data_IF_631260463359
#
_entry.id   IF_631260463359
#
_cell.length_a   1.000
_cell.length_b   1.000
_cell.length_c   1.000
_cell.angle_alpha   90.00
_cell.angle_beta   90.00
_cell.angle_gamma   90.00
#
_symmetry.space_group_name_H-M   'P 1'
#
loop_
_entity.id
_entity.type
_entity.pdbx_description
1 polymer ?
#
# COMPACT_ATOMS: atom_id res chain seq x y z
N UNK A 1 12.50 -24.02 15.35
CA UNK A 1 11.82 -23.85 13.66
C UNK A 1 12.57 -23.28 12.80
N UNK A 2 12.74 -23.46 11.58
CA UNK A 2 13.70 -22.85 10.40
C UNK A 2 12.75 -21.44 10.05
N UNK A 3 12.92 -19.79 9.99
CA UNK A 3 12.69 -19.20 9.56
C UNK A 3 11.92 -18.95 8.27
N UNK A 4 10.09 -18.92 8.32
CA UNK A 4 9.78 -18.88 7.15
C UNK A 4 10.20 -18.03 6.15
N UNK A 5 10.22 -18.16 5.25
CA UNK A 5 10.67 -17.27 3.70
C UNK A 5 9.13 -16.68 3.52
N UNK A 6 8.74 -15.59 3.31
CA UNK A 6 7.13 -14.55 2.94
C UNK A 6 7.33 -14.11 1.45
N UNK A 7 6.80 -15.13 0.70
CA UNK A 7 6.32 -14.30 -0.43
C UNK A 7 5.05 -14.18 -0.62
N UNK A 8 4.58 -13.40 0.31
CA UNK A 8 3.03 -12.76 0.64
C UNK A 8 3.08 -11.57 0.39
N UNK A 9 1.92 -10.82 -0.35
CA UNK A 9 1.53 -9.48 -0.59
C UNK A 9 1.62 -8.61 0.62
N UNK A 10 1.88 -9.38 2.21
CA UNK A 10 2.34 -8.87 3.43
C UNK A 10 1.86 -9.00 4.69
N UNK A 11 2.46 -9.09 5.61
CA UNK A 11 3.49 -8.57 5.96
C UNK A 11 4.61 -9.57 5.06
N UNK A 12 5.90 -8.75 5.31
CA UNK A 12 7.10 -8.81 4.22
C UNK A 12 8.02 -9.36 5.44
N UNK A 13 9.25 -10.09 4.95
CA UNK A 13 10.44 -9.63 5.65
C UNK A 13 10.62 -8.94 6.36
N UNK A 14 10.99 -7.85 7.42
CA UNK A 14 11.69 -6.82 7.72
C UNK A 14 13.67 -7.34 7.72
N UNK A 15 14.11 -6.72 7.14
CA UNK A 15 15.77 -6.71 6.84
C UNK A 15 16.50 -6.31 8.39
N UNK A 16 17.43 -7.64 8.66
CA UNK A 16 18.16 -7.51 9.97
C UNK A 16 18.18 -5.98 10.50
N UNK A 17 18.69 -5.06 9.91
CA UNK A 17 19.10 -4.03 10.24
C UNK A 17 18.22 -2.61 10.53
N UNK A 18 17.01 -3.04 9.99
CA UNK A 18 15.55 -2.10 10.32
C UNK A 18 15.31 -2.82 11.43
N UNK A 19 15.18 -4.16 11.60
CA UNK A 19 14.66 -4.63 12.73
C UNK A 19 15.55 -3.91 14.17
N UNK A 20 16.43 -4.43 14.23
CA UNK A 20 17.93 -4.00 15.14
C UNK A 20 17.80 -2.42 15.54
N UNK A 21 16.91 -1.72 14.73
CA UNK A 21 16.88 -0.03 14.69
C UNK A 21 15.42 0.04 15.59
N UNK A 22 14.60 -1.08 15.74
CA UNK A 22 13.29 -0.95 16.75
C UNK A 22 14.08 -1.53 17.90
N UNK A 23 14.87 -2.19 18.21
CA UNK A 23 15.41 -2.80 19.73
C UNK A 23 15.89 -1.83 20.55
N UNK A 24 16.16 -0.59 19.79
CA UNK A 24 16.94 0.42 20.64
C UNK A 24 16.72 1.17 21.93
N UNK A 25 16.38 1.15 22.66
CA UNK A 25 16.40 1.65 24.04
C UNK A 25 15.12 2.93 23.94
N UNK A 26 13.95 2.35 24.66
CA UNK A 26 12.47 3.27 24.54
C UNK A 26 13.09 4.88 25.23
N UNK A 27 12.45 5.85 24.99
CA UNK A 27 12.72 7.15 25.73
C UNK A 27 11.43 7.93 25.76
N UNK A 28 11.79 9.14 26.61
CA UNK A 28 10.33 9.93 27.20
C UNK A 28 9.72 9.99 25.92
N UNK A 29 8.38 9.84 25.29
CA UNK A 29 7.42 10.33 24.04
C UNK A 29 7.31 11.83 24.34
N UNK A 30 7.41 12.18 25.29
CA UNK A 30 7.12 13.71 25.23
C UNK A 30 8.04 14.45 25.66
N UNK A 31 10.02 13.77 25.02
CA UNK A 31 10.89 14.49 24.98
C UNK A 31 10.87 15.45 23.51
N UNK A 32 12.26 16.17 23.27
CA UNK A 32 12.70 16.73 22.46
C UNK A 32 13.13 15.66 21.60
N UNK A 33 13.89 15.23 21.84
CA UNK A 33 14.16 13.60 20.91
C UNK A 33 13.12 13.02 20.18
N UNK A 34 12.20 12.84 20.87
CA UNK A 34 10.67 12.42 19.88
C UNK A 34 10.60 13.26 18.97
N UNK A 35 10.55 14.77 19.28
CA UNK A 35 10.03 15.65 18.08
C UNK A 35 11.25 15.99 16.98
N UNK A 36 12.40 15.30 17.47
CA UNK A 36 13.53 15.15 16.23
C UNK A 36 13.30 14.42 15.42
N UNK A 37 12.66 12.98 16.26
CA UNK A 37 13.00 12.04 15.33
C UNK A 37 11.93 11.95 14.31
N UNK A 38 10.39 12.56 14.98
CA UNK A 38 9.03 12.70 13.88
C UNK A 38 9.64 13.46 13.06
N UNK A 39 10.62 14.62 13.02
CA UNK A 39 11.06 15.53 12.15
C UNK A 39 12.07 14.97 10.96
N UNK A 40 12.92 14.08 11.43
CA UNK A 40 13.81 13.33 10.65
C UNK A 40 13.08 12.48 9.75
N UNK A 41 12.10 11.99 10.25
CA UNK A 41 10.95 10.85 9.62
C UNK A 41 10.28 11.61 8.69
N UNK A 42 9.72 12.18 8.89
CA UNK A 42 9.00 13.24 7.68
C UNK A 42 9.60 13.33 6.56
N UNK A 43 10.87 14.41 6.79
CA UNK A 43 11.60 14.60 6.13
C UNK A 43 12.21 13.63 5.08
N UNK A 44 12.98 12.23 5.81
CA UNK A 44 12.78 10.96 5.10
C UNK A 44 12.04 10.37 4.26
N UNK A 45 10.46 10.66 4.45
CA UNK A 45 9.32 10.20 3.87
C UNK A 45 9.15 10.61 3.02
N UNK A 46 8.95 12.37 3.06
CA UNK A 46 8.91 13.17 1.59
C UNK A 46 8.99 12.64 0.46
N UNK A 47 10.87 12.50 0.14
CA UNK A 47 11.10 11.86 -1.16
C UNK A 47 10.38 10.60 -1.85
N UNK A 48 9.64 9.52 -0.78
CA UNK A 48 9.41 8.09 -1.11
C UNK A 48 7.88 8.88 -1.83
N UNK A 49 7.82 9.49 -1.34
CA UNK A 49 5.94 9.81 -1.75
C UNK A 49 5.63 11.45 -2.84
N UNK A 50 7.37 12.12 -3.12
CA UNK A 50 7.40 12.68 -4.40
C UNK A 50 6.34 14.07 -3.77
N UNK A 51 6.68 14.47 -2.77
CA UNK A 51 5.55 15.59 -1.93
C UNK A 51 6.41 16.62 -0.99
N UNK A 52 6.23 17.80 -1.67
CA UNK A 52 6.43 18.44 -0.32
C UNK A 52 5.76 18.98 0.86
N UNK A 53 4.06 17.97 1.10
CA UNK A 53 3.06 18.43 2.19
C UNK A 53 3.79 17.48 3.66
N UNK A 54 2.92 17.53 4.22
CA UNK A 54 3.02 17.03 5.21
C UNK A 54 3.44 15.36 5.61
N UNK A 55 3.92 14.57 6.30
CA UNK A 55 3.62 13.14 6.28
C UNK A 55 3.28 12.71 7.41
N UNK A 56 2.67 12.09 8.24
CA UNK A 56 2.24 11.83 9.70
C UNK A 56 2.41 10.22 9.86
N UNK A 57 2.82 9.85 11.20
CA UNK A 57 2.85 8.60 11.58
C UNK A 57 1.71 8.11 12.52
N UNK A 58 0.79 7.41 12.30
CA UNK A 58 -0.53 6.67 13.37
C UNK A 58 0.00 5.18 13.64
N UNK A 59 -0.15 5.16 14.76
CA UNK A 59 0.05 3.49 15.56
C UNK A 59 -1.43 2.96 15.00
N UNK A 60 -1.48 2.34 13.78
CA UNK A 60 -2.40 1.47 13.17
C UNK A 60 -1.83 0.84 12.04
N UNK A 61 -2.99 0.12 11.36
CA UNK A 61 -2.51 -0.63 10.03
C UNK A 61 -2.90 0.30 9.15
N UNK A 62 -2.56 0.43 7.69
CA UNK A 62 -2.88 0.60 6.29
C UNK A 62 -4.50 1.33 6.01
N UNK A 63 -5.08 -0.08 7.08
CA UNK A 63 -6.77 0.51 6.75
C UNK A 63 -6.78 1.54 8.13
N UNK A 64 -6.08 1.57 9.38
CA UNK A 64 -6.46 3.03 10.25
C UNK A 64 -6.42 4.25 8.79
N UNK A 65 -5.12 3.64 8.21
CA UNK A 65 -4.69 5.39 7.62
C UNK A 65 -5.93 5.79 6.53
N UNK A 66 -6.21 4.29 6.27
CA UNK A 66 -7.33 4.46 4.95
C UNK A 66 -8.73 5.56 6.30
N UNK A 67 -9.14 4.85 7.37
CA UNK A 67 -10.10 5.53 7.79
C UNK A 67 -9.85 7.10 8.42
N UNK A 68 -8.52 7.25 8.53
CA UNK A 68 -8.00 8.48 9.29
C UNK A 68 -8.78 9.44 8.02
N UNK A 69 -8.50 8.92 6.74
CA UNK A 69 -8.26 10.01 5.90
C UNK A 69 -9.62 10.48 5.34
N UNK A 70 -10.40 9.39 5.39
CA UNK A 70 -12.16 9.14 5.72
C UNK A 70 -12.72 10.65 6.60
N UNK A 71 -11.90 9.85 7.70
CA UNK A 71 -12.49 10.61 8.57
C UNK A 71 -12.80 12.36 8.82
N UNK A 72 -10.82 12.38 8.54
CA UNK A 72 -10.49 14.22 8.65
C UNK A 72 -10.71 15.05 6.67
N UNK A 73 -11.22 14.24 5.49
CA UNK A 73 -11.82 14.60 4.53
C UNK A 73 -13.54 15.04 4.13
N UNK A 74 -13.85 13.91 4.84
CA UNK A 74 -15.44 14.41 4.75
C UNK A 74 -16.42 14.31 5.93
N UNK A 75 -17.76 13.89 5.96
CA UNK A 75 -18.65 14.63 7.03
C UNK A 75 -20.07 13.91 6.19
N UNK A 76 -20.80 13.74 7.54
CA UNK A 76 -21.41 12.61 7.15
C UNK A 76 -22.70 12.93 6.07
N UNK A 77 -22.95 12.53 5.10
CA UNK A 77 -24.12 12.39 4.39
C UNK A 77 -23.52 12.88 3.16
N UNK A 78 -21.98 13.51 3.05
CA UNK A 78 -21.56 13.76 1.70
C UNK A 78 -21.36 12.50 0.50
N UNK A 79 -21.42 13.32 -0.47
CA UNK A 79 -21.92 12.07 -1.66
C UNK A 79 -19.59 12.18 -1.86
N UNK A 80 -18.93 10.75 -2.31
CA UNK A 80 -18.01 10.80 -2.85
C UNK A 80 -17.90 9.55 -3.54
N UNK A 81 -16.83 9.78 -4.56
CA UNK A 81 -16.91 8.52 -5.44
C UNK A 81 -15.49 7.39 -4.67
N UNK A 82 -15.76 6.05 -5.06
CA UNK A 82 -14.81 5.37 -4.96
C UNK A 82 -14.20 4.20 -5.67
N UNK A 83 -13.21 4.31 -6.53
CA UNK A 83 -12.98 3.48 -7.65
C UNK A 83 -12.63 2.38 -7.14
N UNK A 84 -13.47 1.13 -8.06
CA UNK A 84 -13.40 -0.62 -7.06
C UNK A 84 -12.79 -0.96 -8.25
N UNK A 85 -11.45 -1.57 -8.25
CA UNK A 85 -10.46 -2.34 -8.74
C UNK A 85 -10.38 -3.55 -8.18
N UNK A 86 -10.70 -3.68 -7.11
CA UNK A 86 -10.17 -4.99 -6.34
C UNK A 86 -10.77 -5.24 -4.92
N UNK A 87 -10.16 -5.78 -4.09
CA UNK A 87 -11.06 -6.15 -2.62
C UNK A 87 -10.44 -5.35 -1.24
N UNK A 88 -8.72 -4.70 -1.79
CA UNK A 88 -8.74 -3.04 -1.17
C UNK A 88 -9.15 -1.82 -1.25
N UNK A 89 -9.22 -1.76 -2.76
CA UNK A 89 -10.06 -0.38 -2.99
C UNK A 89 -11.64 -1.13 -2.66
N UNK A 90 -12.51 -1.54 -2.72
CA UNK A 90 -13.59 -1.83 -2.00
C UNK A 90 -13.62 -1.69 -0.58
N UNK A 91 -12.28 -1.71 0.39
CA UNK A 91 -12.33 -0.91 1.69
C UNK A 91 -12.71 0.21 1.86
N UNK A 92 -12.14 1.21 0.84
CA UNK A 92 -12.72 2.80 1.17
C UNK A 92 -14.70 2.56 1.18
N UNK A 93 -14.88 1.85 -0.01
CA UNK A 93 -16.34 2.24 0.31
C UNK A 93 -16.96 1.95 1.42
N UNK A 94 -16.31 0.46 1.99
CA UNK A 94 -16.76 0.07 3.32
C UNK A 94 -16.86 0.90 4.49
N UNK A 95 -15.64 1.70 4.67
CA UNK A 95 -14.96 2.83 5.27
C UNK A 95 -16.10 3.98 5.28
N UNK A 96 -16.01 4.23 3.97
CA UNK A 96 -17.06 5.51 3.53
C UNK A 96 -18.35 5.49 4.15
N UNK A 97 -18.79 3.83 3.98
CA UNK A 97 -20.46 3.61 4.76
C UNK A 97 -20.66 3.39 5.68
N UNK A 98 -19.59 2.90 6.76
CA UNK A 98 -19.60 2.96 8.16
C UNK A 98 -19.52 4.45 8.66
N UNK A 99 -18.87 5.43 8.14
CA UNK A 99 -19.13 6.69 8.85
C UNK A 99 -20.30 7.65 7.78
N UNK A 100 -21.34 7.08 7.57
CA UNK A 100 -22.54 7.33 6.89
C UNK A 100 -22.42 8.48 5.50
N UNK A 101 -21.72 7.82 4.69
CA UNK A 101 -20.95 8.82 3.31
C UNK A 101 -22.17 8.41 2.32
N UNK A 102 -22.88 8.68 1.27
CA UNK A 102 -23.22 8.94 0.23
C UNK A 102 -22.16 8.14 -0.96
N UNK A 103 -22.10 7.02 -0.84
CA UNK A 103 -21.08 6.45 -1.37
C UNK A 103 -21.24 6.24 -3.36
N UNK A 104 -20.45 6.24 -4.29
CA UNK A 104 -21.08 6.46 -5.27
C UNK A 104 -19.47 5.56 -5.92
N UNK A 105 -19.72 4.24 -5.95
CA UNK A 105 -18.53 2.89 -6.57
C UNK A 105 -18.88 3.12 -7.77
N UNK A 106 -17.85 2.98 -8.73
CA UNK A 106 -16.59 2.82 -9.61
C UNK A 106 -16.32 1.96 -10.50
N UNK A 107 -16.70 0.62 -10.94
CA UNK A 107 -16.16 -0.50 -11.08
C UNK A 107 -15.43 -0.56 -12.21
N UNK A 108 -14.51 -0.81 -12.04
CA UNK A 108 -13.01 -0.70 -12.78
C UNK A 108 -12.68 -2.37 -12.82
N UNK A 109 -12.31 -2.59 -14.56
CA UNK A 109 -11.69 -4.19 -14.27
C UNK A 109 -10.57 -4.39 -13.53
N UNK A 110 -10.56 -5.88 -12.73
CA UNK A 110 -9.44 -5.81 -12.00
C UNK A 110 -8.31 -7.01 -12.57
N UNK A 111 -8.55 -6.48 -13.61
CA UNK A 111 -6.99 -6.78 -14.99
C UNK A 111 -6.16 -5.92 -15.22
N UNK A 112 -7.13 -5.08 -15.12
CA UNK A 112 -6.56 -3.59 -15.95
C UNK A 112 -6.93 -2.38 -15.23
N UNK A 113 -7.41 -1.85 -14.39
CA UNK A 113 -7.65 -1.33 -13.29
C UNK A 113 -8.67 0.16 -13.70
N UNK A 114 -9.09 0.92 -13.32
CA UNK A 114 -9.89 2.15 -13.83
C UNK A 114 -9.40 2.96 -15.00
N UNK A 115 -10.02 3.08 -15.86
CA UNK A 115 -9.80 3.95 -17.10
C UNK A 115 -10.02 5.50 -17.02
N UNK A 116 -9.39 6.15 -17.83
CA UNK A 116 -9.78 7.79 -17.48
C UNK A 116 -11.46 8.30 -17.88
N UNK A 117 -11.66 7.31 -18.85
CA UNK A 117 -13.25 7.53 -19.22
C UNK A 117 -14.17 7.28 -18.33
N UNK A 118 -13.81 6.15 -17.65
CA UNK A 118 -14.98 5.60 -16.44
C UNK A 118 -14.90 6.34 -15.58
N UNK A 119 -13.63 7.03 -14.74
CA UNK A 119 -13.04 8.14 -14.12
C UNK A 119 -14.16 9.89 -14.42
N UNK A 120 -13.90 10.03 -15.49
CA UNK A 120 -14.57 11.36 -16.18
C UNK A 120 -15.75 11.00 -16.13
N UNK A 121 -16.72 9.95 -17.02
CA UNK A 121 -18.12 9.30 -16.72
C UNK A 121 -18.55 9.54 -15.40
N UNK A 122 -17.62 9.24 -13.78
CA UNK A 122 -18.40 9.03 -12.95
C UNK A 122 -18.46 10.59 -11.92
N UNK A 123 -17.26 11.37 -12.55
CA UNK A 123 -17.03 12.76 -12.48
C UNK A 123 -18.21 13.68 -12.79
N UNK A 124 -18.96 13.42 -14.15
CA UNK A 124 -20.13 14.05 -14.68
C UNK A 124 -21.08 13.35 -14.05
N UNK A 125 -21.14 12.13 -14.21
CA UNK A 125 -22.32 11.61 -13.59
C UNK A 125 -22.71 12.27 -12.03
N UNK A 126 -21.74 12.18 -11.28
CA UNK A 126 -21.88 12.52 -9.65
C UNK A 126 -21.35 13.71 -9.13
N UNK A 127 -21.46 15.00 -9.71
CA UNK A 127 -20.88 16.29 -9.87
C UNK A 127 -20.69 17.23 -7.95
N UNK A 128 -21.72 16.49 -7.21
CA UNK A 128 -21.66 16.81 -5.30
C UNK A 128 -20.50 16.27 -4.87
N UNK A 129 -20.11 14.84 -5.77
CA UNK A 129 -18.44 14.01 -5.07
C UNK A 129 -17.48 14.87 -4.95
N UNK A 130 -17.26 15.44 -3.64
CA UNK A 130 -16.36 16.24 -3.69
C UNK A 130 -14.92 15.14 -3.54
N UNK A 131 -14.69 14.20 -3.05
CA UNK A 131 -13.62 13.26 -2.31
C UNK A 131 -13.69 11.97 -3.13
N UNK A 132 -12.52 11.86 -4.08
CA UNK A 132 -12.62 10.62 -4.65
C UNK A 132 -11.37 9.77 -3.74
N UNK A 133 -11.95 8.33 -3.99
CA UNK A 133 -10.72 7.73 -3.09
C UNK A 133 -10.59 6.19 -4.50
N UNK A 134 -9.14 6.06 -4.40
CA UNK A 134 -8.63 5.32 -5.41
C UNK A 134 -7.22 4.38 -4.90
N UNK A 135 -7.18 3.52 -5.20
CA UNK A 135 -5.85 2.72 -4.86
C UNK A 135 -5.30 2.30 -5.97
N UNK A 136 -3.75 2.68 -6.33
CA UNK A 136 -2.91 2.88 -6.67
C UNK A 136 -2.21 1.42 -7.27
N UNK A 137 -1.94 0.63 -6.35
CA UNK A 137 -1.56 -0.66 -6.20
C UNK A 137 -2.42 -1.80 -5.63
N UNK A 138 -3.24 -2.62 -6.24
CA UNK A 138 -4.29 -3.51 -5.90
C UNK A 138 -3.40 -4.56 -5.45
N UNK A 139 -3.30 -4.94 -4.60
CA UNK A 139 -3.03 -6.02 -3.96
C UNK A 139 -3.68 -7.77 -3.59
N UNK A 140 -4.75 -7.45 -3.85
CA UNK A 140 -6.15 -8.99 -4.44
C UNK A 140 -5.43 -8.90 -5.77
N UNK A 141 -4.84 -8.10 -6.54
CA UNK A 141 -4.64 -8.39 -7.76
C UNK A 141 -3.84 -8.31 -8.72
N UNK A 142 -2.68 -7.52 -8.42
CA UNK A 142 -1.67 -6.93 -8.77
C UNK A 142 -1.68 -6.01 -9.25
N UNK A 143 -2.69 -5.69 -10.18
CA UNK A 143 -2.99 -4.04 -11.16
C UNK A 143 -2.84 -2.87 -10.37
N UNK A 144 -1.83 -2.22 -11.29
CA UNK A 144 -0.87 -1.08 -10.94
C UNK A 144 -1.80 0.27 -11.59
N UNK A 145 -2.54 0.81 -10.93
CA UNK A 145 -3.47 1.74 -11.47
C UNK A 145 -2.65 3.21 -12.19
N UNK A 146 -2.94 3.91 -12.92
CA UNK A 146 -2.74 4.85 -13.62
C UNK A 146 -3.07 6.29 -12.55
N UNK A 147 -2.27 6.72 -12.17
CA UNK A 147 -2.74 8.06 -11.26
C UNK A 147 -2.42 9.12 -11.27
N UNK A 148 -1.10 8.97 -12.49
CA UNK A 148 -1.12 10.63 -13.37
C UNK A 148 -1.89 11.28 -13.86
N UNK A 149 -2.50 10.63 -14.81
CA UNK A 149 -3.60 11.34 -15.65
C UNK A 149 -4.89 11.10 -14.95
N UNK A 150 -5.46 10.48 -14.12
CA UNK A 150 -6.41 10.53 -13.21
C UNK A 150 -6.43 11.46 -12.14
N UNK A 151 -5.55 11.52 -11.17
CA UNK A 151 -5.02 12.73 -10.56
C UNK A 151 -5.42 14.08 -11.60
N UNK A 152 -5.07 14.35 -12.42
CA UNK A 152 -4.94 15.68 -13.12
C UNK A 152 -6.30 15.86 -13.21
N UNK A 153 -6.82 15.11 -13.93
CA UNK A 153 -8.79 15.09 -13.99
C UNK A 153 -9.29 15.29 -13.04
N UNK A 154 -9.14 14.92 -12.18
CA UNK A 154 -9.98 14.93 -10.53
C UNK A 154 -9.43 16.49 -10.44
N UNK A 155 -8.31 16.86 -10.66
CA UNK A 155 -7.44 18.47 -10.13
C UNK A 155 -8.70 18.80 -10.91
N UNK A 156 -8.88 18.70 -12.50
CA UNK A 156 -8.99 19.63 -13.28
C UNK A 156 -10.54 20.43 -12.62
N UNK A 157 -11.41 19.15 -11.78
CA UNK A 157 -13.00 19.49 -11.54
C UNK A 157 -12.71 19.88 -10.45
N UNK A 158 -11.70 20.63 -9.68
CA UNK A 158 -11.34 21.17 -8.39
C UNK A 158 -12.11 20.10 -7.06
N UNK A 159 -12.10 18.80 -7.20
CA UNK A 159 -12.21 17.68 -6.29
C UNK A 159 -10.75 17.39 -5.79
N UNK A 160 -10.67 16.72 -4.73
CA UNK A 160 -9.74 16.16 -3.74
C UNK A 160 -9.86 14.31 -3.76
N UNK A 161 -8.07 14.39 -4.57
CA UNK A 161 -8.02 12.49 -5.00
C UNK A 161 -7.38 12.14 -3.31
N UNK A 162 -7.48 11.10 -2.89
CA UNK A 162 -7.23 10.53 -1.95
C UNK A 162 -6.64 9.08 -2.66
N UNK A 163 -4.88 8.34 -2.43
CA UNK A 163 -4.73 7.29 -2.72
C UNK A 163 -4.12 6.42 -2.20
N UNK A 164 -4.61 5.58 -2.25
CA UNK A 164 -3.91 4.02 -1.08
C UNK A 164 -3.34 3.57 -1.89
N UNK A 165 -1.87 3.48 -1.60
CA UNK A 165 -0.27 3.46 -1.84
C UNK A 165 0.13 2.15 -1.34
N UNK A 166 -0.70 1.44 -0.26
CA UNK A 166 -0.23 0.74 1.07
C UNK A 166 0.88 -0.21 0.29
N UNK A 167 0.65 -0.97 -1.08
CA UNK A 167 1.30 -1.96 -1.73
C UNK A 167 2.18 -1.69 -2.82
N UNK A 168 2.43 0.04 -2.80
CA UNK A 168 2.60 0.63 -4.04
C UNK A 168 4.20 1.66 -3.60
N UNK A 169 3.93 1.85 -2.51
CA UNK A 169 5.12 2.94 -1.78
C UNK A 169 6.35 2.40 -1.86
N UNK A 170 7.35 2.78 -2.01
CA UNK A 170 8.57 2.51 -1.84
C UNK A 170 8.91 1.41 -2.93
N UNK A 171 7.82 0.87 -3.66
CA UNK A 171 7.82 -0.52 -4.59
C UNK A 171 7.81 0.03 -6.13
N UNK A 172 7.15 1.01 -6.60
CA UNK A 172 7.49 1.89 -7.55
C UNK A 172 7.37 3.18 -7.22
N UNK A 173 7.89 3.84 -8.38
CA UNK A 173 7.92 5.66 -8.20
C UNK A 173 6.56 5.99 -7.68
N UNK A 174 6.73 7.19 -7.01
CA UNK A 174 5.64 8.03 -6.97
C UNK A 174 5.75 9.15 -6.96
N UNK A 175 5.06 9.86 -7.52
CA UNK A 175 4.89 11.92 -7.33
C UNK A 175 3.80 12.25 -7.10
N UNK A 176 3.55 12.24 -5.87
CA UNK A 176 2.28 12.62 -5.32
C UNK A 176 1.45 14.43 -5.72
N UNK A 177 2.84 14.94 -5.36
CA UNK A 177 2.54 16.39 -6.19
C UNK A 177 2.09 16.33 -7.54
N UNK A 178 3.07 15.69 -8.64
CA UNK A 178 2.81 16.33 -9.39
C UNK A 178 1.99 15.36 -10.32
N UNK A 179 1.77 14.59 -9.94
CA UNK A 179 0.25 13.54 -10.06
C UNK A 179 -1.20 14.06 -9.44
N UNK A 180 -0.77 15.54 -9.12
CA UNK A 180 -1.98 16.18 -8.02
C UNK A 180 -3.19 15.23 -7.34
N UNK A 181 -2.51 14.64 -6.67
CA UNK A 181 -3.00 13.73 -5.11
C UNK A 181 -2.78 14.74 -4.53
N UNK A 182 -3.73 14.00 -3.58
CA UNK A 182 -4.44 15.41 -2.19
C UNK A 182 -3.85 14.75 -1.16
N UNK A 183 -3.87 13.52 -0.74
CA UNK A 183 -3.66 12.82 0.67
C UNK A 183 -2.93 11.15 -0.04
N UNK A 184 -2.84 10.69 0.57
CA UNK A 184 -1.81 9.36 0.51
C UNK A 184 -1.91 8.63 1.63
N UNK A 185 -1.89 7.27 1.34
CA UNK A 185 -1.88 6.83 2.68
C UNK A 185 -1.17 5.43 2.53
N UNK A 186 -0.56 4.95 3.76
CA UNK A 186 0.83 3.88 3.48
C UNK A 186 0.30 2.81 4.36
N UNK A 187 0.93 1.81 4.34
CA UNK A 187 1.11 1.05 5.84
C UNK A 187 2.69 0.04 5.76
N UNK A 188 3.15 0.56 7.07
CA UNK A 188 4.56 0.19 7.37
C UNK A 188 5.12 -1.49 6.78
N UNK A 189 4.19 -2.45 7.10
CA UNK A 189 4.98 -3.86 6.29
C UNK A 189 4.80 -4.23 5.61
N UNK A 190 5.04 -3.22 4.16
CA UNK A 190 5.20 -3.33 2.52
C UNK A 190 6.62 -2.78 2.08
N UNK A 191 6.36 -1.86 1.03
CA UNK A 191 7.53 -1.76 0.96
C UNK A 191 8.11 -0.51 1.41
N UNK A 192 8.01 -0.31 2.20
CA UNK A 192 8.55 0.15 3.90
C UNK A 192 9.35 -0.30 4.88
N UNK A 193 9.37 -1.94 4.56
CA UNK A 193 10.47 -3.03 5.24
C UNK A 193 10.14 -3.06 6.74
N UNK A 194 9.06 -2.11 7.53
CA UNK A 194 8.81 -2.17 8.87
C UNK A 194 8.15 -3.42 9.59
N UNK A 195 8.07 -3.74 10.28
CA UNK A 195 6.64 -4.03 11.19
C UNK A 195 5.37 -3.74 11.16
N UNK A 196 4.43 -4.43 11.00
CA UNK A 196 3.03 -4.24 11.18
C UNK A 196 3.01 -3.48 11.76
N UNK A 197 1.79 -2.31 11.85
CA UNK A 197 1.47 -1.33 13.24
C UNK A 197 1.84 -0.06 12.83
N UNK A 198 2.38 0.54 11.84
CA UNK A 198 2.21 1.81 11.76
C UNK A 198 1.37 2.08 10.29
N UNK A 199 0.82 2.87 10.38
CA UNK A 199 -0.19 4.00 9.33
C UNK A 199 0.81 5.16 9.11
N UNK A 200 0.99 5.06 7.67
CA UNK A 200 1.60 6.83 7.36
C UNK A 200 0.47 7.39 6.30
N UNK A 201 0.60 8.75 6.71
CA UNK A 201 -0.51 9.50 5.54
C UNK A 201 0.68 11.22 4.79
N UNK A 202 0.71 11.14 3.86
CA UNK A 202 1.05 12.22 3.39
C UNK A 202 -0.18 13.23 2.73
N UNK A 203 0.58 14.55 3.41
CA UNK A 203 -1.05 15.01 3.05
C UNK A 203 -0.71 16.65 2.21
N UNK A 204 -1.34 16.79 1.44
CA UNK A 204 -1.00 18.25 0.71
C UNK A 204 -1.84 19.06 1.21
N UNK A 205 -1.43 20.60 0.71
CA UNK A 205 -2.19 21.52 1.13
C UNK A 205 -4.36 21.69 0.63
N UNK A 206 -4.37 21.12 -0.05
CA UNK A 206 -5.51 21.06 -0.44
C UNK A 206 -6.81 20.22 0.47
N UNK A 207 -5.77 18.93 0.80
CA UNK A 207 -6.39 17.86 1.50
C UNK A 207 -6.69 18.87 2.79
N UNK A 208 -4.99 19.04 3.51
CA UNK A 208 -5.57 20.13 4.85
C UNK A 208 -6.44 21.11 4.25
N UNK A 209 -6.63 22.18 3.72
CA UNK A 209 -8.00 22.90 3.52
C UNK A 209 -9.53 22.37 4.10
N UNK A 210 -9.70 20.94 3.10
CA UNK A 210 -10.26 19.91 2.80
C UNK A 210 -10.71 19.63 4.44
N UNK A 211 -9.55 19.51 5.26
CA UNK A 211 -9.77 18.78 6.55
C UNK A 211 -10.50 19.43 8.16
N UNK A 212 -10.64 21.40 7.73
CA UNK A 212 -11.40 22.28 8.09
C UNK A 212 -12.54 22.06 8.14
N UNK A 213 -13.21 21.45 6.82
CA UNK A 213 -14.91 21.69 6.94
C UNK A 213 -15.52 20.46 7.03
N UNK A 214 -14.55 19.38 7.94
CA UNK A 214 -15.20 18.24 8.02
C UNK A 214 -15.45 18.07 9.25
N UNK A 215 -16.62 17.42 8.99
CA UNK A 215 -17.85 17.49 10.81
C UNK A 215 -17.83 16.28 11.32
N UNK A 216 -17.17 15.12 10.34
CA UNK A 216 -17.08 13.77 10.33
C UNK A 216 -16.51 13.66 12.79
N UNK A 217 -17.49 12.84 13.01
CA UNK A 217 -16.37 12.79 14.40
C UNK A 217 -15.29 12.04 14.42
N UNK A 218 -13.92 12.48 15.16
CA UNK A 218 -12.93 12.14 15.56
C UNK A 218 -12.26 12.12 16.44
N UNK A 219 -11.56 11.07 17.16
CA UNK A 219 -10.67 11.76 18.01
C UNK A 219 -9.18 11.19 18.03
N UNK A 220 -8.76 10.14 18.00
CA UNK A 220 -7.65 9.17 17.65
C UNK A 220 -7.06 9.43 16.45
N UNK A 221 -7.74 10.06 15.25
CA UNK A 221 -7.30 10.09 13.48
C UNK A 221 -7.25 11.58 13.75
N UNK A 222 -7.28 12.63 14.26
CA UNK A 222 -7.46 13.73 14.13
C UNK A 222 -6.16 14.73 13.60
N UNK A 223 -6.08 14.84 12.61
CA UNK A 223 -5.10 14.86 11.57
C UNK A 223 -4.37 16.23 12.95
N UNK A 224 -4.98 16.99 12.81
CA UNK A 224 -4.85 18.69 13.25
C UNK A 224 -3.93 18.49 14.60
N UNK A 225 -4.95 17.55 15.34
CA UNK A 225 -4.26 16.95 16.80
C UNK A 225 -2.70 16.82 16.85
N UNK A 226 -2.53 16.01 15.76
CA UNK A 226 -1.11 15.06 15.29
C UNK A 226 -0.13 16.16 14.60
N UNK A 227 -0.71 17.47 14.07
CA UNK A 227 0.39 18.23 13.30
C UNK A 227 1.68 19.03 13.64
N UNK A 228 2.57 18.57 14.22
CA UNK A 228 3.48 18.84 15.41
C UNK A 228 3.65 19.01 16.68
N UNK A 229 2.51 17.62 16.77
CA UNK A 229 2.25 17.52 18.20
C UNK A 229 2.11 15.63 18.58
N UNK A 230 2.43 15.46 19.82
CA UNK A 230 2.57 13.89 20.37
C UNK A 230 0.88 13.59 21.51
N UNK A 231 0.22 14.19 20.75
CA UNK A 231 -1.02 14.10 21.77
C UNK A 231 -1.46 12.80 22.26
N UNK A 232 -0.65 11.51 21.32
CA UNK A 232 -0.87 10.44 22.15
C UNK A 232 0.38 9.48 22.52
N UNK A 233 0.21 8.06 22.98
CA UNK A 233 1.77 7.40 23.21
C UNK A 233 1.67 7.10 21.61
N UNK A 234 2.83 7.11 20.64
CA UNK A 234 3.30 6.90 19.98
C UNK A 234 3.93 4.93 19.42
N UNK A 235 3.65 4.42 18.32
CA UNK A 235 4.33 3.21 18.17
C UNK A 235 5.48 3.36 18.18
N UNK A 236 7.01 3.68 19.15
CA UNK A 236 8.37 4.31 19.53
C UNK A 236 8.82 3.35 18.74
N UNK A 237 9.30 1.79 18.97
CA UNK A 237 10.06 0.90 18.72
C UNK A 237 9.86 0.88 16.95
N UNK A 238 8.14 1.08 16.44
CA UNK A 238 8.11 1.10 14.71
C UNK A 238 8.57 2.79 14.05
N UNK A 239 8.74 3.87 14.89
CA UNK A 239 8.96 4.57 14.37
C UNK A 239 10.75 4.93 14.47
N UNK A 240 11.57 4.18 15.69
CA UNK A 240 12.92 3.77 15.38
C UNK A 240 12.91 2.71 14.26
N UNK A 241 12.21 1.63 13.93
CA UNK A 241 12.30 0.81 13.09
C UNK A 241 12.47 1.81 11.69
N UNK A 242 11.02 2.44 11.69
CA UNK A 242 11.44 3.54 10.45
C UNK A 242 12.41 3.99 9.89
N UNK A 243 13.16 4.84 10.57
CA UNK A 243 14.40 5.37 11.02
C UNK A 243 15.20 4.88 10.08
N UNK A 244 15.53 3.48 10.69
CA UNK A 244 16.76 2.58 9.95
C UNK A 244 16.22 1.93 8.87
N UNK A 245 14.67 1.88 8.35
CA UNK A 245 14.40 1.53 7.02
C UNK A 245 14.77 2.62 6.03
N UNK A 246 14.76 4.00 6.57
CA UNK A 246 14.50 5.21 6.08
C UNK A 246 16.47 5.22 5.72
N UNK A 247 17.24 4.83 6.58
CA UNK A 247 19.07 4.61 6.39
C UNK A 247 18.91 3.69 5.48
N UNK A 248 18.56 2.59 5.50
CA UNK A 248 18.68 1.61 4.53
C UNK A 248 18.19 2.05 3.32
N UNK A 249 17.23 2.91 2.67
CA UNK A 249 16.58 2.88 1.22
C UNK A 249 17.47 4.26 0.93
N UNK A 250 17.91 5.30 1.71
CA UNK A 250 18.51 6.29 1.37
C UNK A 250 20.19 5.40 1.31
N UNK A 251 21.09 4.55 1.95
CA UNK A 251 22.14 3.85 1.54
C UNK A 251 22.37 3.36 0.07
N UNK A 252 20.65 2.28 -0.18
CA UNK A 252 20.64 1.57 -1.00
C UNK A 252 20.39 2.94 -2.56
N UNK A 253 19.77 3.55 -2.07
CA UNK A 253 19.36 4.77 -3.27
C UNK A 253 18.05 4.06 -3.92
N UNK A 254 16.96 4.71 -3.82
CA UNK A 254 15.55 4.98 -4.06
C UNK A 254 15.92 3.98 -5.83
N UNK A 255 16.24 4.31 -6.67
CA UNK A 255 16.36 3.84 -8.04
C UNK A 255 17.25 2.32 -8.39
N UNK A 256 18.23 2.29 -7.77
CA UNK A 256 18.30 0.84 -7.17
C UNK A 256 17.36 -0.01 -7.02
N UNK A 257 16.84 0.46 -5.57
CA UNK A 257 15.49 -0.01 -4.80
C UNK A 257 14.58 -0.46 -6.23
N UNK A 258 13.78 0.45 -6.96
CA UNK A 258 13.26 0.67 -7.63
C UNK A 258 13.63 -0.46 -9.09
N UNK A 259 14.52 -0.69 -9.35
CA UNK A 259 15.43 -1.40 -10.43
C UNK A 259 14.97 -3.15 -10.09
N UNK A 260 15.90 -2.71 -8.80
CA UNK A 260 15.74 -4.48 -8.15
C UNK A 260 14.54 -5.33 -7.71
N UNK A 261 13.24 -4.52 -7.62
CA UNK A 261 11.75 -4.64 -7.19
C UNK A 261 11.46 -5.23 -8.35
N UNK A 262 11.22 -4.50 -9.88
CA UNK A 262 11.64 -4.63 -10.77
C UNK A 262 11.80 -5.72 -11.45
N UNK A 263 13.54 -6.32 -11.20
CA UNK A 263 13.68 -7.42 -11.55
C UNK A 263 12.79 -8.79 -11.46
N UNK A 264 13.11 -8.29 -9.52
CA UNK A 264 12.26 -9.64 -8.61
C UNK A 264 11.43 -10.03 -9.20
N UNK A 265 10.48 -8.82 -9.86
CA UNK A 265 8.85 -9.10 -10.29
C UNK A 265 8.89 -9.58 -11.79
N UNK A 266 10.20 -9.39 -12.77
CA UNK A 266 9.99 -10.06 -14.14
C UNK A 266 10.70 -11.50 -13.32
N UNK A 267 11.69 -11.99 -13.21
CA UNK A 267 11.92 -12.98 -12.87
C UNK A 267 10.45 -14.14 -11.99
N UNK A 268 9.74 -13.63 -11.61
CA UNK A 268 8.58 -13.97 -10.78
C UNK A 268 7.66 -14.34 -11.80
N UNK A 269 7.27 -13.59 -12.50
CA UNK A 269 6.39 -13.41 -13.75
C UNK A 269 6.78 -14.54 -14.85
N UNK A 270 8.37 -14.80 -14.85
CA UNK A 270 8.98 -15.42 -16.22
C UNK A 270 8.85 -16.90 -15.68
N UNK A 271 9.37 -16.81 -14.35
CA UNK A 271 8.86 -18.39 -13.70
C UNK A 271 7.35 -18.67 -13.86
N UNK A 272 5.93 -17.66 -13.64
CA UNK A 272 4.93 -18.12 -13.83
C UNK A 272 4.69 -18.44 -15.10
N UNK A 273 5.21 -17.78 -15.98
CA UNK A 273 5.00 -18.26 -17.75
C UNK A 273 5.48 -19.56 -18.16
N UNK A 274 6.51 -20.16 -17.46
CA UNK A 274 7.55 -21.00 -18.11
C UNK A 274 6.48 -22.21 -17.48
N UNK A 275 6.23 -21.87 -16.50
CA UNK A 275 5.34 -23.15 -15.36
C UNK A 275 4.01 -23.49 -16.51
N UNK A 276 3.52 -22.52 -17.42
CA UNK A 276 1.84 -22.96 -18.20
C UNK A 276 1.25 -22.12 -17.05
N UNK A 277 1.47 -21.23 -16.23
CA UNK A 277 0.77 -20.40 -15.73
C UNK A 277 0.43 -19.12 -16.21
N UNK A 278 -0.54 -18.27 -16.13
CA UNK A 278 -0.87 -16.60 -16.12
C UNK A 278 -0.80 -16.06 -15.55
N UNK A 279 -0.17 -14.74 -15.32
CA UNK A 279 -0.11 -13.19 -14.84
C UNK A 279 -1.56 -12.87 -14.73
N UNK A 280 -2.07 -12.61 -13.82
CA UNK A 280 -3.57 -12.03 -13.57
C UNK A 280 -4.23 -10.71 -14.28
N UNK A 281 -2.42 -9.81 -13.98
CA UNK A 281 -2.56 -8.26 -14.12
C UNK A 281 -2.28 -8.35 -15.22
N UNK A 282 -2.87 -7.81 -16.11
CA UNK A 282 -2.65 -6.72 -17.62
C UNK A 282 -1.63 -5.71 -17.58
N UNK A 283 -1.68 -5.02 -16.40
CA UNK A 283 -1.08 -3.63 -16.40
C UNK A 283 -0.53 -4.29 -14.89
N UNK A 284 0.52 -5.20 -14.00
CA UNK A 284 1.10 -5.37 -13.12
C UNK A 284 1.94 -4.40 -12.72
N UNK A 285 1.79 -4.02 -11.28
CA UNK A 285 2.89 -3.32 -10.57
C UNK A 285 3.90 -4.69 -9.84
N UNK A 286 5.15 -3.80 -9.46
CA UNK A 286 6.09 -4.52 -9.14
C UNK A 286 6.42 -4.91 -7.75
N UNK A 287 5.01 -5.11 -6.88
CA UNK A 287 5.37 -5.54 -5.91
C UNK A 287 4.60 -6.73 -5.63
N UNK A 288 3.45 -7.45 -6.29
CA UNK A 288 2.94 -8.31 -6.28
C UNK A 288 2.29 -9.02 -7.69
N UNK A 289 2.53 -10.45 -7.95
CA UNK A 289 2.40 -11.40 -8.82
C UNK A 289 1.16 -11.94 -8.71
N UNK A 290 -0.35 -11.95 -8.96
CA UNK A 290 -1.36 -12.57 -9.45
C UNK A 290 -1.25 -13.39 -10.37
N UNK A 291 -1.53 -15.08 -9.89
CA UNK A 291 -1.34 -16.24 -10.71
C UNK A 291 -2.27 -17.08 -11.07
N UNK A 292 -2.63 -17.17 -12.21
CA UNK A 292 -3.77 -18.09 -12.53
C UNK A 292 -3.59 -19.62 -13.30
N UNK A 293 -3.56 -20.33 -12.56
CA UNK A 293 -3.26 -21.84 -12.45
C UNK A 293 -3.96 -22.35 -13.77
N UNK A 294 -3.42 -23.54 -14.26
CA UNK A 294 -3.97 -24.09 -15.51
C UNK A 294 -5.80 -24.81 -14.29
N UNK A 295 -6.76 -24.66 -15.30
CA UNK A 295 -7.62 -25.30 -14.89
C UNK A 295 -7.55 -26.82 -14.11
N UNK A 296 -8.30 -27.35 -13.06
CA UNK A 296 -7.95 -28.25 -12.08
C UNK A 296 -6.48 -28.15 -11.20
N UNK A 297 -5.54 -27.51 -11.22
CA UNK A 297 -4.88 -27.16 -10.46
C UNK A 297 -5.04 -26.91 -9.22
N UNK A 298 -4.77 -27.76 -7.76
CA UNK A 298 -4.86 -27.77 -6.90
C UNK A 298 -4.03 -26.47 -5.94
N UNK A 299 -4.27 -25.24 -6.07
CA UNK A 299 -3.26 -24.29 -5.52
C UNK A 299 -3.32 -24.09 -4.21
N UNK A 300 -4.41 -25.43 -3.44
CA UNK A 300 -4.27 -25.03 -2.17
C UNK A 300 -2.74 -26.37 -1.46
N UNK A 301 -2.81 -27.50 -2.40
CA UNK A 301 -1.73 -27.99 -2.12
C UNK A 301 -0.44 -27.59 -2.40
N UNK A 302 -0.19 -26.75 -3.58
CA UNK A 302 1.24 -26.65 -3.75
C UNK A 302 0.99 -25.42 -2.53
N UNK A 303 0.27 -24.47 -2.07
CA UNK A 303 0.63 -23.85 -0.69
C UNK A 303 1.23 -24.82 0.32
N UNK A 304 0.69 -25.70 0.69
CA UNK A 304 1.05 -26.36 1.39
C UNK A 304 2.30 -27.17 1.56
N UNK A 305 2.53 -27.84 0.27
CA UNK A 305 3.72 -28.19 0.22
C UNK A 305 5.44 -26.87 -0.46
N UNK A 306 4.66 -25.89 -0.54
CA UNK A 306 5.53 -24.60 -0.16
C UNK A 306 6.12 -24.66 0.78
N UNK A 307 4.81 -24.48 2.14
CA UNK A 307 5.14 -24.13 3.48
C UNK A 307 5.89 -25.00 3.71
N UNK A 308 5.58 -26.83 3.79
CA UNK A 308 5.93 -27.92 4.95
C UNK A 308 7.17 -28.40 4.62
N UNK A 309 7.41 -28.12 3.18
CA UNK A 309 8.75 -29.03 2.40
C UNK A 309 9.79 -28.25 2.47
N UNK A 310 9.76 -26.54 1.72
CA UNK A 310 10.81 -25.43 1.56
C UNK A 310 10.28 -24.36 2.76
N UNK A 311 9.39 -24.30 3.78
CA UNK A 311 9.31 -23.03 4.90
C UNK A 311 8.83 -21.82 3.90
N UNK A 312 8.37 -22.07 2.60
CA UNK A 312 8.11 -20.96 1.95
C UNK A 312 6.02 -20.47 2.06
N UNK A 313 6.31 -19.55 2.44
CA UNK A 313 4.86 -18.66 2.20
C UNK A 313 4.17 -17.87 1.12
N UNK A 314 3.03 -18.05 0.57
CA UNK A 314 2.67 -17.67 -0.79
C UNK A 314 0.67 -17.50 -0.32
N UNK A 315 0.19 -16.62 -0.93
CA UNK A 315 -1.01 -16.11 -0.65
C UNK A 315 -2.05 -16.92 -1.46
N UNK A 316 -3.00 -16.89 -1.17
CA UNK A 316 -4.17 -17.05 -2.21
C UNK A 316 -5.21 -16.06 -2.68
N UNK A 317 -6.29 -16.14 -3.37
CA UNK A 317 -7.00 -14.73 -3.93
C UNK A 317 -7.37 -14.56 -2.94
N UNK A 318 -8.60 -13.43 -3.67
CA UNK A 318 -9.21 -12.43 -2.48
C UNK A 318 -10.61 -12.38 -3.08
N UNK A 319 -11.71 -11.71 -2.70
CA UNK A 319 -12.93 -11.76 -2.80
C UNK A 319 -13.45 -12.60 -4.28
N UNK A 320 -13.62 -11.73 -5.27
CA UNK A 320 -13.87 -12.09 -6.61
C UNK A 320 -13.02 -13.14 -6.80
N UNK A 321 -11.77 -12.92 -6.89
CA UNK A 321 -10.62 -14.07 -7.49
C UNK A 321 -10.18 -15.19 -6.72
N UNK A 322 -10.69 -15.03 -5.23
CA UNK A 322 -10.47 -16.46 -4.14
C UNK A 322 -9.85 -17.35 -4.66
N UNK A 323 -10.85 -18.02 -5.66
CA UNK A 323 -11.03 -19.59 -6.12
C UNK A 323 -10.16 -19.64 -7.57
N UNK A 324 -10.05 -18.29 -8.43
CA UNK A 324 -9.90 -18.51 -9.49
C UNK A 324 -7.52 -18.40 -9.46
N UNK A 325 -7.37 -17.86 -8.09
CA UNK A 325 -5.95 -17.33 -8.50
C UNK A 325 -5.33 -17.38 -7.06
N UNK A 326 -3.65 -17.89 -6.88
CA UNK A 326 -3.00 -17.50 -6.01
C UNK A 326 -2.26 -16.27 -6.30
N UNK A 327 -1.69 -15.88 -5.10
CA UNK A 327 -0.72 -14.56 -5.51
C UNK A 327 1.13 -14.37 -4.70
N UNK A 328 1.73 -14.68 -5.39
CA UNK A 328 3.02 -14.23 -4.92
C UNK A 328 3.71 -12.82 -4.87
N UNK A 329 4.05 -12.29 -3.17
CA UNK A 329 3.79 -11.23 -3.16
C UNK A 329 5.86 -11.00 -2.92
N UNK A 330 6.02 -9.94 -3.37
CA UNK A 330 7.73 -9.39 -3.43
C UNK A 330 7.73 -7.88 -3.16
N UNK A 331 7.05 -7.00 -2.44
CA UNK A 331 6.63 -5.74 -2.12
C UNK A 331 8.26 -5.48 -1.05
N UNK A 332 8.61 -6.30 -0.52
CA UNK A 332 9.48 -5.75 0.46
C UNK A 332 11.14 -6.07 -0.51
N UNK A 333 12.37 -6.39 0.48
CA UNK A 333 13.55 -6.83 0.40
C UNK A 333 13.52 -8.39 -0.04
N UNK A 334 13.81 -8.52 -1.03
CA UNK A 334 14.03 -9.89 -1.33
C UNK A 334 15.59 -10.04 -2.19
N UNK A 335 16.38 -11.05 -1.96
CA UNK A 335 18.20 -11.19 -1.76
C UNK A 335 17.49 -11.98 -3.13
N UNK A 336 19.41 -12.15 -3.68
CA UNK A 336 19.00 -13.07 -4.61
C UNK A 336 19.07 -14.63 -4.20
N UNK A 337 19.96 -14.58 -2.79
CA UNK A 337 19.67 -16.59 -2.56
C UNK A 337 18.09 -16.73 -2.22
N UNK A 338 17.36 -15.99 -2.06
CA UNK A 338 16.05 -15.92 -1.75
C UNK A 338 15.23 -15.89 -2.61
N UNK A 339 15.91 -15.60 -3.86
CA UNK A 339 14.71 -15.47 -5.09
C UNK A 339 15.43 -16.67 -5.57
N UNK A 340 16.61 -17.25 -5.66
CA UNK A 340 16.57 -18.12 -6.43
C UNK A 340 16.10 -19.75 -5.94
N UNK A 341 15.99 -19.39 -4.31
CA UNK A 341 15.80 -20.65 -3.35
C UNK A 341 14.02 -20.59 -3.28
N UNK A 342 13.44 -19.32 -3.40
CA UNK A 342 11.82 -19.47 -4.26
C UNK A 342 11.72 -20.36 -5.49
N UNK A 343 12.15 -19.82 -6.63
CA UNK A 343 12.03 -20.39 -7.92
C UNK A 343 12.71 -21.82 -7.90
N UNK A 344 13.65 -22.43 -7.42
CA UNK A 344 13.71 -23.89 -7.29
C UNK A 344 12.65 -24.58 -6.88
N UNK A 345 12.20 -23.80 -5.14
CA UNK A 345 11.54 -24.96 -4.44
C UNK A 345 9.77 -24.49 -5.52
N UNK A 346 9.78 -23.69 -6.20
CA UNK A 346 8.33 -23.65 -6.90
C UNK A 346 8.48 -24.79 -8.07
N UNK A 347 9.47 -25.02 -8.44
CA UNK A 347 9.39 -25.58 -10.10
C UNK A 347 9.25 -27.14 -9.22
N UNK A 348 9.75 -27.40 -8.38
CA UNK A 348 9.81 -28.73 -7.39
C UNK A 348 8.46 -29.02 -6.92
N UNK A 349 7.73 -28.39 -6.86
CA UNK A 349 6.43 -28.41 -6.46
C UNK A 349 5.47 -29.13 -7.69
N UNK A 350 6.05 -28.27 -8.31
CA UNK A 350 5.17 -28.55 -9.87
C UNK A 350 5.89 -30.29 -10.49
N UNK A 351 6.63 -30.73 -10.20
CA UNK A 351 7.30 -31.55 -10.85
C UNK A 351 6.93 -33.12 -9.93
N UNK A 352 6.32 -32.88 -8.95
CA UNK A 352 6.13 -34.06 -8.31
C UNK A 352 4.94 -34.23 -7.50
#
# INVERSE_FOLDING_TARGET
MRKPLLFLPGPMQVPEQVRIAGDRPLFNHRSQQLLELLAKLESGCRPLFGTTGDVMFLASSGTGAMESAVVNLTSPGEEVIVVVGGTFAARWADIAKAYGLSVREVEADWRRGATLAQVEGALKGWPNARVIFHTWSESSTGVLNDMGEIGKLIRSQNKILVADAVSGLAVSPMSMDAWAIDAVVVGSQKGLMVSPGLGVVAIGPRAWQKSEQSKTPRFYFDWKKLKGNVPFTPALSLLLELDGALDFIQTQGMDKIFARRAQVADRIRELVRRSGMEVYALKPGNGITGVIPPKGFDMAALRRRLENDFGIQIAGGLGKVKDLMFRIGHVGHVTDEELDYFIHSFERCLTA
#
